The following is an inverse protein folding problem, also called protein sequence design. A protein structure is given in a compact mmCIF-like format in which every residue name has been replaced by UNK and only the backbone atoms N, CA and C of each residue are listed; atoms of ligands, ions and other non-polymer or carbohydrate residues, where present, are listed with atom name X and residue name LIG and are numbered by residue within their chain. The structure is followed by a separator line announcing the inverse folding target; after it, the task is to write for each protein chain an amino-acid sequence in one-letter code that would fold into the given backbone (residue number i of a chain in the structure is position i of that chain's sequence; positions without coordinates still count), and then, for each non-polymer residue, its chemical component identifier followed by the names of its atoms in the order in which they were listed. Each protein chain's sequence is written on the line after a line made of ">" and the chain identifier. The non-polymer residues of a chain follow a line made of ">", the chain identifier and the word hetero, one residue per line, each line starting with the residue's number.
data_IF_062252504845
#
_entry.id   IF_062252504845
#
_cell.length_a   1.000
_cell.length_b   1.000
_cell.length_c   1.000
_cell.angle_alpha   90.00
_cell.angle_beta   90.00
_cell.angle_gamma   90.00
#
_symmetry.space_group_name_H-M   'P 1'
#
loop_
_entity.id
_entity.type
_entity.pdbx_description
1 polymer ?
#
# COMPACT_ATOMS: atom_id res chain seq x y z
N UNK A 1 11.22 -1.89 15.67
CA UNK A 1 11.20 -3.25 15.35
C UNK A 1 10.96 -3.37 13.90
N UNK A 2 11.78 -4.03 12.71
CA UNK A 2 10.30 -3.85 11.58
C UNK A 2 9.18 -4.79 11.74
N UNK A 3 9.08 -5.67 12.36
CA UNK A 3 8.05 -6.43 12.70
C UNK A 3 6.67 -5.86 13.42
N UNK A 4 7.03 -4.59 14.16
CA UNK A 4 6.02 -3.79 14.55
C UNK A 4 5.58 -2.54 13.69
N UNK A 5 6.47 -2.25 12.98
CA UNK A 5 5.82 -1.40 11.60
C UNK A 5 5.56 -2.09 10.77
N UNK A 6 5.54 -3.56 10.57
CA UNK A 6 5.11 -4.30 9.67
C UNK A 6 3.15 -4.42 10.04
N UNK A 7 3.21 -5.16 11.91
CA UNK A 7 2.08 -4.64 12.39
C UNK A 7 0.96 -3.32 12.36
N UNK A 8 1.49 -2.22 12.42
CA UNK A 8 0.89 -1.10 12.50
C UNK A 8 0.23 -1.00 10.19
N UNK A 9 1.32 -1.46 9.63
CA UNK A 9 0.87 -0.96 8.34
C UNK A 9 -0.02 -2.39 8.13
N UNK A 10 -0.24 -3.18 8.50
CA UNK A 10 -1.59 -4.12 7.90
C UNK A 10 -2.63 -3.68 9.38
N UNK A 11 -2.04 -3.06 9.87
CA UNK A 11 -3.40 -2.38 10.64
C UNK A 11 -4.17 -0.79 9.66
N UNK A 12 -3.59 -0.48 9.17
CA UNK A 12 -3.57 0.44 8.64
C UNK A 12 -4.11 -0.20 6.46
N UNK A 13 -3.69 -0.92 6.68
CA UNK A 13 -4.18 -1.93 5.29
C UNK A 13 -5.62 -2.74 5.47
N UNK A 14 -5.76 -3.45 6.39
CA UNK A 14 -6.72 -3.85 7.02
C UNK A 14 -8.10 -2.82 7.45
N UNK A 15 -7.92 -1.88 8.08
CA UNK A 15 -8.92 -0.39 8.47
C UNK A 15 -8.99 0.45 7.41
N UNK A 16 -8.31 1.02 6.67
CA UNK A 16 -8.25 1.65 5.59
C UNK A 16 -7.94 3.10 6.43
N UNK A 17 -7.34 3.38 7.82
CA UNK A 17 -7.28 4.57 8.36
C UNK A 17 -6.05 5.00 8.03
N UNK A 18 -5.65 6.26 8.86
CA UNK A 18 -4.05 6.97 8.89
C UNK A 18 -3.28 5.71 10.37
N UNK A 19 -2.22 5.81 10.63
CA UNK A 19 -1.22 4.81 11.41
C UNK A 19 -1.09 6.07 12.23
N UNK A 20 -1.08 7.06 12.70
CA UNK A 20 -1.20 7.63 13.60
C UNK A 20 -2.30 7.38 14.96
N UNK A 21 -2.06 6.86 15.88
CA UNK A 21 -2.81 6.48 17.45
C UNK A 21 -3.74 5.42 17.00
N UNK A 22 -3.72 5.03 15.58
CA UNK A 22 -4.45 3.54 15.33
C UNK A 22 -4.49 2.35 16.32
N UNK A 23 -3.28 2.31 16.51
CA UNK A 23 -2.96 1.10 17.36
C UNK A 23 -4.11 1.22 18.39
N UNK A 24 -3.88 2.60 19.11
CA UNK A 24 -4.71 2.76 20.39
C UNK A 24 -5.99 2.85 20.50
N UNK A 25 -6.48 3.65 19.27
CA UNK A 25 -7.75 3.44 18.85
C UNK A 25 -8.42 2.41 18.65
N UNK A 26 -7.55 1.00 18.17
CA UNK A 26 -8.29 0.00 17.93
C UNK A 26 -8.23 -1.15 19.19
N UNK A 27 -7.59 -0.81 20.27
CA UNK A 27 -6.89 -1.38 21.24
C UNK A 27 -7.64 -2.49 21.87
N UNK A 28 -8.83 -1.87 22.38
CA UNK A 28 -10.00 -2.97 22.92
C UNK A 28 -10.63 -3.95 21.77
N UNK A 29 -10.68 -3.53 20.72
CA UNK A 29 -11.35 -4.60 19.66
C UNK A 29 -10.28 -5.00 18.99
N UNK A 30 -9.13 -5.07 19.09
CA UNK A 30 -7.95 -6.16 18.74
C UNK A 30 -7.45 -7.35 20.15
N UNK A 31 -8.18 -6.82 20.97
CA UNK A 31 -7.95 -8.14 22.54
C UNK A 31 -9.63 -8.92 22.28
N UNK A 32 -10.23 -7.72 21.91
CA UNK A 32 -12.07 -9.09 22.25
C UNK A 32 -11.93 -10.10 20.91
N UNK A 33 -12.26 -11.08 21.17
CA UNK A 33 -12.51 -12.07 20.28
C UNK A 33 -13.90 -11.28 19.52
N UNK A 34 -13.58 -12.21 18.16
CA UNK A 34 -14.70 -11.37 16.80
C UNK A 34 -15.05 -10.27 16.72
N UNK A 35 -14.13 -9.29 16.88
CA UNK A 35 -14.02 -7.79 16.01
C UNK A 35 -13.65 -7.56 15.28
N UNK A 36 -13.26 -8.31 14.08
CA UNK A 36 -11.60 -8.43 13.45
C UNK A 36 -12.53 -7.71 11.84
N UNK A 37 -14.05 -7.95 11.74
CA UNK A 37 -14.97 -7.85 10.59
C UNK A 37 -15.83 -6.51 11.10
N UNK A 38 -15.42 -6.06 12.22
CA UNK A 38 -15.96 -4.79 12.59
C UNK A 38 -14.91 -3.38 12.70
N UNK A 39 -13.89 -3.71 12.54
CA UNK A 39 -12.46 -3.11 12.65
C UNK A 39 -12.09 -3.12 10.96
N UNK A 40 -12.29 -3.88 10.05
CA UNK A 40 -12.10 -4.06 8.59
C UNK A 40 -12.47 -2.88 7.86
N UNK A 41 -12.29 -2.25 7.16
CA UNK A 41 -12.43 -1.15 6.17
C UNK A 41 -14.28 -2.13 5.09
N UNK A 42 -14.61 -1.40 5.21
CA UNK A 42 -16.57 -2.09 4.47
C UNK A 42 -16.34 -2.60 3.21
N UNK A 43 -14.98 -1.32 2.37
CA UNK A 43 -15.19 -1.17 1.01
C UNK A 43 -13.69 -2.07 0.35
N UNK A 44 -12.72 -2.74 1.52
CA UNK A 44 -11.95 -3.04 1.19
C UNK A 44 -11.69 -4.56 0.91
N UNK A 45 -12.94 -5.22 1.03
CA UNK A 45 -13.53 -6.76 0.40
C UNK A 45 -12.94 -7.85 1.32
N UNK A 46 -12.58 -7.31 2.61
CA UNK A 46 -12.23 -8.61 3.10
C UNK A 46 -12.95 -9.51 3.71
N UNK A 47 -12.56 -10.99 3.26
CA UNK A 47 -13.39 -11.87 3.97
C UNK A 47 -13.41 -12.23 5.31
N UNK A 48 -14.06 -12.61 6.53
CA UNK A 48 -14.10 -12.22 7.70
C UNK A 48 -12.82 -13.38 8.09
N UNK A 49 -12.40 -14.95 7.53
CA UNK A 49 -11.48 -14.98 7.41
C UNK A 49 -10.10 -14.48 7.58
N UNK A 50 -9.88 -13.74 6.18
CA UNK A 50 -8.62 -12.86 5.97
C UNK A 50 -8.72 -11.42 7.36
N UNK A 51 -9.94 -10.83 8.31
CA UNK A 51 -10.01 -9.95 8.50
C UNK A 51 -9.12 -10.86 9.98
N UNK A 52 -9.63 -11.40 10.59
CA UNK A 52 -9.78 -12.47 11.53
C UNK A 52 -8.02 -12.50 11.60
N UNK A 53 -7.78 -13.45 10.69
CA UNK A 53 -5.82 -14.01 10.47
C UNK A 53 -5.05 -12.11 10.86
N UNK A 54 -5.21 -11.60 9.76
CA UNK A 54 -5.13 -10.26 10.00
C UNK A 54 -4.61 -9.55 11.11
N UNK A 55 -5.92 -9.56 12.16
CA UNK A 55 -6.10 -8.90 13.38
C UNK A 55 -5.03 -9.68 14.37
N UNK A 56 -4.92 -11.66 13.93
CA UNK A 56 -4.17 -12.26 14.94
C UNK A 56 -2.73 -11.49 14.47
N UNK A 57 -2.10 -11.19 13.19
CA UNK A 57 -0.40 -10.60 13.32
C UNK A 57 -0.78 -9.57 13.88
N UNK A 58 -1.53 -8.68 13.44
CA UNK A 58 -1.36 -7.41 14.04
C UNK A 58 -1.26 -7.06 15.48
N UNK A 59 -2.14 -7.81 16.54
CA UNK A 59 -1.78 -8.07 17.57
C UNK A 59 -0.25 -8.52 18.38
N UNK A 60 -0.14 -9.82 17.45
CA UNK A 60 1.23 -10.50 17.73
C UNK A 60 2.33 -9.90 17.12
N UNK A 61 2.42 -8.70 16.35
CA UNK A 61 3.40 -8.23 15.49
C UNK A 61 3.58 -6.71 16.30
N UNK A 62 2.37 -5.76 16.68
CA UNK A 62 2.58 -4.68 17.29
C UNK A 62 2.47 -4.96 19.03
N UNK A 63 2.64 -6.53 19.24
CA UNK A 63 2.53 -6.40 21.01
C UNK A 63 3.29 -5.00 21.82
N UNK A 64 2.90 -4.84 22.77
CA UNK A 64 3.30 -3.94 23.58
C UNK A 64 4.60 -4.11 24.15
N UNK A 65 4.73 -5.15 24.55
CA UNK A 65 6.12 -5.79 25.34
C UNK A 65 7.05 -6.61 24.22
N UNK A 66 8.19 -6.32 23.74
CA UNK A 66 8.94 -5.98 22.54
C UNK A 66 9.30 -7.73 22.95
N UNK A 67 9.68 -7.70 23.88
CA UNK A 67 10.10 -9.69 24.13
C UNK A 67 9.17 -10.50 23.59
N UNK A 68 7.50 -10.21 23.70
CA UNK A 68 6.45 -11.06 23.33
C UNK A 68 5.91 -11.13 22.02
N UNK A 69 6.58 -10.05 21.49
CA UNK A 69 6.17 -10.05 19.72
C UNK A 69 6.42 -11.22 19.25
N UNK A 70 5.50 -11.33 18.43
CA UNK A 70 5.85 -12.22 17.21
C UNK A 70 7.38 -12.19 16.41
N UNK A 71 7.87 -12.97 16.23
CA UNK A 71 8.92 -12.80 15.37
C UNK A 71 8.47 -12.71 14.28
N UNK A 72 9.27 -11.58 13.24
CA UNK A 72 9.21 -11.71 12.06
C UNK A 72 8.44 -12.82 10.53
N UNK A 73 9.77 -13.39 11.30
CA UNK A 73 9.87 -14.91 10.31
C UNK A 73 8.64 -15.95 10.39
N UNK A 74 8.30 -15.66 11.44
CA UNK A 74 6.65 -16.49 12.02
C UNK A 74 5.30 -16.03 11.39
N UNK A 75 5.38 -14.64 11.52
CA UNK A 75 4.18 -13.61 10.71
C UNK A 75 4.49 -14.16 8.95
N UNK A 76 5.69 -13.95 8.65
CA UNK A 76 5.52 -14.14 7.11
C UNK A 76 4.77 -15.43 6.06
N UNK A 77 5.12 -16.80 6.89
CA UNK A 77 4.47 -17.82 5.87
C UNK A 77 3.16 -17.61 6.19
N UNK A 78 2.12 -17.13 7.68
CA UNK A 78 0.71 -17.33 7.79
C UNK A 78 0.52 -16.07 6.36
N UNK A 79 1.69 -14.89 6.24
CA UNK A 79 0.69 -13.75 5.47
C UNK A 79 0.91 -14.46 4.00
N UNK A 80 1.70 -15.10 3.56
CA UNK A 80 2.06 -15.98 2.01
C UNK A 80 0.73 -17.19 2.07
N UNK A 81 0.15 -17.81 2.81
CA UNK A 81 -0.99 -18.73 3.50
C UNK A 81 -2.14 -17.76 2.87
N UNK A 82 -2.46 -16.66 3.11
CA UNK A 82 -3.60 -15.93 3.25
C UNK A 82 -3.41 -15.02 1.70
N UNK A 83 -2.47 -14.98 0.77
CA UNK A 83 -2.58 -14.42 -0.72
C UNK A 83 -2.52 -16.00 -1.55
N UNK A 84 -2.04 -17.21 -0.80
CA UNK A 84 -1.98 -17.96 -1.99
C UNK A 84 -3.65 -18.82 -1.62
N UNK A 85 -4.36 -18.85 -0.72
CA UNK A 85 -5.65 -18.72 -0.41
C UNK A 85 -7.07 -17.53 -1.46
N UNK A 86 -5.95 -16.58 -1.08
CA UNK A 86 -6.61 -15.53 -2.21
C UNK A 86 -6.76 -16.11 -3.56
N UNK A 87 -5.35 -16.45 -4.29
CA UNK A 87 -5.36 -16.69 -5.42
C UNK A 87 -6.11 -17.90 -5.76
N UNK A 88 -5.92 -19.18 -5.14
CA UNK A 88 -6.80 -20.08 -5.61
C UNK A 88 -7.99 -19.91 -5.69
N UNK A 89 -8.81 -18.84 -4.51
CA UNK A 89 -10.38 -18.76 -5.05
C UNK A 89 -10.60 -17.45 -6.01
N UNK A 90 -9.56 -16.95 -6.68
CA UNK A 90 -9.58 -15.86 -7.71
C UNK A 90 -10.08 -16.16 -8.59
N UNK A 91 -11.19 -16.47 -9.44
CA UNK A 91 -11.51 -16.50 -11.06
C UNK A 91 -11.19 -15.73 -11.87
N UNK A 92 -10.47 -15.14 -11.49
CA UNK A 92 -9.54 -14.05 -12.77
C UNK A 92 -7.98 -13.70 -11.92
N UNK A 93 -6.73 -13.16 -13.27
CA UNK A 93 -5.63 -13.45 -12.72
C UNK A 93 -5.53 -12.32 -11.82
N UNK A 94 -4.56 -13.02 -10.98
CA UNK A 94 -4.26 -11.50 -10.15
C UNK A 94 -4.11 -10.07 -10.84
N UNK A 95 -4.34 -9.41 -10.36
CA UNK A 95 -3.92 -8.01 -11.06
C UNK A 95 -2.52 -7.64 -10.15
N UNK A 96 -1.49 -7.70 -11.08
CA UNK A 96 -1.12 -6.96 -10.21
C UNK A 96 -0.59 -5.21 -10.41
N UNK A 97 -1.93 -5.09 -9.57
CA UNK A 97 -1.97 -3.64 -9.73
C UNK A 97 -0.57 -3.27 -8.22
N UNK A 98 0.48 -2.97 -8.48
CA UNK A 98 1.58 -2.76 -7.96
C UNK A 98 0.98 -1.63 -6.72
N UNK A 99 0.82 -1.86 -5.31
CA UNK A 99 -0.06 -1.30 -4.23
C UNK A 99 -0.02 0.26 -5.00
N UNK A 100 -1.51 0.25 -5.42
CA UNK A 100 -1.88 1.91 -5.57
C UNK A 100 -2.58 2.05 -4.24
N UNK A 101 -1.77 3.15 -3.44
CA UNK A 101 -2.77 3.75 -2.39
C UNK A 101 -4.02 4.56 -3.78
N UNK A 102 -4.77 4.07 -2.58
CA UNK A 102 -6.22 4.03 -3.35
C UNK A 102 -6.67 5.68 -2.73
N UNK A 103 -6.19 6.47 -3.42
CA UNK A 103 -6.94 7.63 -3.47
C UNK A 103 -7.99 8.08 -3.67
N UNK A 104 -9.25 7.87 -2.97
CA UNK A 104 -10.56 8.01 -3.27
C UNK A 104 -11.10 9.27 -4.08
N UNK A 105 -11.60 9.08 -4.99
CA UNK A 105 -12.18 9.99 -5.78
C UNK A 105 -11.39 10.89 -7.33
N UNK A 106 -11.78 10.11 -7.90
CA UNK A 106 -11.74 10.72 -9.90
C UNK A 106 -10.72 12.06 -10.04
N UNK A 107 -10.01 12.25 -9.96
CA UNK A 107 -8.83 12.49 -11.45
C UNK A 107 -7.99 11.75 -11.74
N UNK A 108 -7.21 10.97 -12.33
CA UNK A 108 -6.04 10.58 -12.80
C UNK A 108 -5.24 11.87 -12.48
N UNK A 109 -4.00 11.95 -12.06
CA UNK A 109 -3.79 13.55 -11.81
C UNK A 109 -2.97 13.84 -13.10
N UNK A 110 -3.33 14.84 -13.66
CA UNK A 110 -2.75 15.38 -15.25
C UNK A 110 -1.61 15.68 -15.65
N UNK A 111 -0.98 15.32 -16.84
CA UNK A 111 0.24 15.32 -17.37
C UNK A 111 0.01 17.38 -16.95
N UNK A 112 1.02 17.74 -16.37
CA UNK A 112 1.30 19.36 -16.02
C UNK A 112 1.73 20.22 -17.38
N UNK A 113 2.06 19.70 -18.13
CA UNK A 113 1.89 20.16 -19.76
C UNK A 113 0.88 20.36 -20.67
N UNK A 114 0.36 19.12 -21.21
CA UNK A 114 -0.32 19.43 -21.44
C UNK A 114 -2.25 18.96 -21.06
N UNK A 115 -2.07 18.91 -20.07
CA UNK A 115 -3.73 18.51 -19.48
C UNK A 115 -4.48 17.72 -19.94
N UNK A 116 -4.26 17.15 -21.04
CA UNK A 116 -5.19 16.21 -21.20
C UNK A 116 -4.90 14.49 -21.04
N UNK A 117 -3.88 14.23 -20.57
CA UNK A 117 -3.43 12.98 -20.61
C UNK A 117 -2.80 12.56 -18.72
N UNK A 118 -3.14 11.58 -18.73
CA UNK A 118 -2.64 11.09 -17.44
C UNK A 118 -0.82 11.57 -16.93
N UNK A 119 -0.63 11.53 -16.01
CA UNK A 119 0.83 11.26 -15.70
C UNK A 119 1.03 9.80 -15.67
N UNK A 120 2.35 9.31 -16.82
CA UNK A 120 2.47 8.34 -17.23
C UNK A 120 4.20 8.24 -17.22
N UNK A 121 4.90 9.27 -17.36
CA UNK A 121 5.92 8.72 -17.26
C UNK A 121 6.65 9.42 -15.36
N UNK A 122 7.49 8.29 -15.34
CA UNK A 122 8.29 8.26 -13.62
C UNK A 122 9.82 8.79 -14.25
N UNK A 123 10.19 9.87 -13.35
CA UNK A 123 11.93 10.23 -13.01
C UNK A 123 12.22 9.36 -12.25
N UNK A 124 13.38 8.99 -12.38
CA UNK A 124 14.71 8.48 -11.33
C UNK A 124 14.39 8.69 -9.75
N UNK A 125 14.11 10.35 -9.73
CA UNK A 125 13.63 10.56 -8.47
C UNK A 125 12.37 10.31 -7.91
N UNK A 126 11.62 9.33 -8.51
CA UNK A 126 10.23 8.93 -8.50
C UNK A 126 8.88 10.04 -8.49
N UNK A 127 9.47 11.28 -8.91
CA UNK A 127 8.28 12.26 -9.55
C UNK A 127 7.78 11.72 -10.80
N UNK A 128 6.31 11.22 -10.98
CA UNK A 128 5.52 11.72 -12.23
C UNK A 128 4.85 13.33 -12.53
N UNK A 129 5.20 13.99 -13.30
CA UNK A 129 4.73 15.07 -13.31
C UNK A 129 4.18 14.96 -15.48
N UNK A 130 4.56 14.55 -16.48
CA UNK A 130 3.93 14.51 -17.57
C UNK A 130 3.28 13.11 -18.14
N UNK A 131 2.99 13.13 -19.31
CA UNK A 131 2.54 11.97 -20.15
C UNK A 131 4.03 11.71 -20.86
N UNK A 132 3.91 10.25 -21.31
CA UNK A 132 4.48 9.88 -22.31
C UNK A 132 5.50 10.73 -23.70
N UNK A 133 4.36 11.63 -24.23
CA UNK A 133 4.34 12.34 -25.32
C UNK A 133 4.98 13.80 -24.93
N UNK A 134 5.01 14.43 -23.73
CA UNK A 134 5.61 15.19 -23.01
C UNK A 134 7.20 15.29 -22.08
N UNK A 135 7.04 14.36 -21.63
CA UNK A 135 8.31 14.04 -20.69
C UNK A 135 9.08 14.87 -21.88
N UNK A 136 9.54 13.89 -23.01
CA UNK A 136 10.61 14.12 -23.85
C UNK A 136 11.31 15.88 -24.57
N UNK A 137 10.11 16.11 -24.48
CA UNK A 137 10.28 17.71 -24.77
C UNK A 137 10.40 18.46 -23.66
N UNK A 138 10.25 18.27 -21.90
CA UNK A 138 10.88 18.73 -21.09
C UNK A 138 12.19 18.32 -21.22
N UNK A 139 12.96 17.21 -21.29
CA UNK A 139 14.16 16.67 -21.02
C UNK A 139 14.65 17.45 -22.47
N UNK A 140 14.52 17.62 -23.59
CA UNK A 140 15.37 18.27 -24.22
C UNK A 140 16.15 20.00 -24.16
N UNK A 141 14.75 20.58 -22.77
CA UNK A 141 15.36 22.11 -22.67
C UNK A 141 16.32 21.60 -21.16
N UNK A 142 16.30 20.95 -20.31
CA UNK A 142 16.89 20.78 -19.10
C UNK A 142 16.65 18.65 -18.65
N UNK A 143 17.83 18.42 -18.46
CA UNK A 143 17.80 16.95 -17.82
C UNK A 143 17.64 16.18 -16.51
N UNK A 144 17.11 17.66 -15.94
CA UNK A 144 16.84 17.66 -14.16
C UNK A 144 15.38 17.39 -13.97
N UNK A 145 14.74 16.57 -12.98
CA UNK A 145 13.56 16.78 -12.65
C UNK A 145 12.72 18.11 -12.38
N UNK A 146 11.57 18.66 -12.81
CA UNK A 146 11.43 19.92 -12.72
C UNK A 146 11.32 20.30 -10.72
N UNK A 147 10.65 19.42 -10.31
CA UNK A 147 9.98 19.37 -8.91
C UNK A 147 11.15 19.26 -8.42
N UNK A 148 12.28 18.40 -8.45
CA UNK A 148 13.29 18.42 -6.84
C UNK A 148 14.45 18.55 -7.43
N UNK A 149 14.95 19.57 -8.92
CA UNK A 149 15.95 18.98 -9.21
C UNK A 149 17.43 18.13 -9.72
N UNK A 150 16.77 16.60 -9.47
CA UNK A 150 17.86 15.73 -9.40
C UNK A 150 17.24 15.19 -11.23
N UNK A 151 18.70 14.50 -11.73
CA UNK A 151 18.60 13.68 -12.92
C UNK A 151 17.92 13.57 -13.22
N UNK A 152 16.93 13.68 -14.74
CA UNK A 152 15.75 12.84 -14.71
C UNK A 152 16.09 11.85 -15.56
N UNK A 153 16.63 10.74 -15.44
CA UNK A 153 16.54 9.69 -16.35
C UNK A 153 15.68 8.97 -16.11
N UNK A 154 14.70 8.85 -17.11
CA UNK A 154 13.28 8.32 -17.25
C UNK A 154 13.21 6.66 -16.99
N UNK A 155 12.49 6.30 -15.99
CA UNK A 155 12.91 4.75 -15.81
C UNK A 155 11.10 4.76 -16.78
N UNK A 156 11.60 4.03 -17.47
CA UNK A 156 10.62 3.21 -18.48
C UNK A 156 10.15 2.92 -17.76
N UNK A 157 8.06 2.37 -17.34
CA UNK A 157 7.29 1.80 -17.71
C UNK A 157 7.57 0.76 -18.35
N UNK A 158 8.09 -0.78 -17.96
CA UNK A 158 8.05 -1.69 -18.87
C UNK A 158 6.38 -2.17 -18.73
N UNK A 159 6.19 -2.37 -19.78
CA UNK A 159 4.65 -3.01 -20.54
C UNK A 159 4.34 -4.29 -19.22
#
# INVERSE_FOLDING_TARGET
>A
TDGFALGITLLVALTGRGALGLLNECYDALEEPDTAEGIAAADAGWSAAQAEELTRLVVGLAYERKRKRMPLAEALPRLEALVEADIATATSPPHLAGVAVAEAGGNARQCDLCWSAPRSVRFACGHALYCATCAPRVLERDTKCPACRQPALPIAATE
#
